data_IF_327596670418
#
_entry.id   IF_327596670418
#
_cell.length_a   1.000
_cell.length_b   1.000
_cell.length_c   1.000
_cell.angle_alpha   90.00
_cell.angle_beta   90.00
_cell.angle_gamma   90.00
#
_symmetry.space_group_name_H-M   'P 1'
#
loop_
_entity.id
_entity.type
_entity.pdbx_description
1 polymer ?
#
# COMPACT_ATOMS: atom_id res chain seq x y z
N UNK A 1 -18.71 78.60 -10.15
CA UNK A 1 -17.54 78.79 -9.86
C UNK A 1 -17.54 77.83 -8.83
N UNK A 2 -17.11 77.30 -8.30
CA UNK A 2 -16.54 76.23 -7.23
C UNK A 2 -17.18 74.62 -7.37
N UNK A 3 -16.60 74.10 -8.07
CA UNK A 3 -16.16 72.41 -7.55
C UNK A 3 -15.74 72.42 -5.66
N UNK A 4 -16.59 71.11 -5.58
CA UNK A 4 -16.00 70.27 -4.29
C UNK A 4 -16.48 68.89 -4.52
N UNK A 5 -15.78 68.06 -5.72
CA UNK A 5 -15.87 66.69 -5.67
C UNK A 5 -15.61 66.26 -4.54
N UNK A 6 -16.30 65.64 -3.60
CA UNK A 6 -15.63 64.73 -2.30
C UNK A 6 -15.60 63.29 -2.91
N UNK A 7 -14.15 63.30 -2.95
CA UNK A 7 -13.48 61.66 -3.39
C UNK A 7 -14.06 60.84 -2.18
N UNK A 8 -14.35 59.50 -2.81
CA UNK A 8 -14.57 58.44 -1.52
C UNK A 8 -13.11 58.20 -0.97
N UNK A 9 -13.45 58.34 0.26
CA UNK A 9 -12.16 58.31 1.08
C UNK A 9 -12.45 56.29 1.72
N UNK A 10 -11.97 55.86 0.89
CA UNK A 10 -11.74 54.33 1.17
C UNK A 10 -10.94 54.05 2.55
N UNK A 11 -11.81 54.30 3.42
CA UNK A 11 -10.82 53.66 4.97
C UNK A 11 -10.67 52.17 5.07
N UNK A 12 -9.40 52.27 5.16
CA UNK A 12 -8.82 51.03 6.09
C UNK A 12 -7.94 50.04 5.20
N UNK A 13 -7.09 50.40 4.25
CA UNK A 13 -5.80 49.48 4.58
C UNK A 13 -5.24 49.19 6.07
N UNK A 14 -5.72 47.99 7.07
CA UNK A 14 -5.44 47.25 7.88
C UNK A 14 -4.69 46.17 7.23
N UNK A 15 -3.52 46.54 6.73
CA UNK A 15 -2.51 45.44 6.31
C UNK A 15 -2.02 44.64 7.54
N UNK A 16 -2.01 43.25 7.47
CA UNK A 16 -2.08 42.21 8.63
C UNK A 16 -0.46 42.02 9.03
N UNK A 17 -0.47 42.70 10.43
CA UNK A 17 0.86 42.46 10.83
C UNK A 17 1.83 41.42 10.73
N UNK A 18 2.95 41.80 10.33
CA UNK A 18 4.38 40.59 10.47
C UNK A 18 4.31 40.05 11.64
N UNK A 19 3.92 40.16 12.71
CA UNK A 19 4.02 39.66 14.01
C UNK A 19 2.81 39.23 14.06
N UNK A 20 1.54 38.95 13.78
CA UNK A 20 0.43 38.30 13.50
C UNK A 20 0.58 36.93 12.87
N UNK A 21 1.54 37.28 11.47
CA UNK A 21 1.68 36.36 10.70
C UNK A 21 3.15 34.80 11.28
N UNK A 22 3.78 35.53 12.14
CA UNK A 22 4.82 35.37 12.64
C UNK A 22 4.28 34.01 13.64
N UNK A 23 3.25 34.25 14.54
CA UNK A 23 2.82 33.94 15.72
C UNK A 23 2.09 32.64 15.09
N UNK A 24 0.94 33.03 14.38
CA UNK A 24 0.62 31.57 13.55
C UNK A 24 1.70 30.71 13.20
N UNK A 25 2.46 31.00 12.36
CA UNK A 25 3.46 29.67 11.75
C UNK A 25 3.96 29.30 12.93
N UNK A 26 4.22 29.84 13.86
CA UNK A 26 5.03 29.21 15.26
C UNK A 26 3.71 27.75 15.86
N UNK A 27 2.57 28.38 16.07
CA UNK A 27 1.47 27.41 16.37
C UNK A 27 1.36 26.15 15.48
N UNK A 28 1.56 26.88 14.05
CA UNK A 28 1.19 25.85 13.20
C UNK A 28 2.37 24.66 13.25
N UNK A 29 3.44 25.11 13.16
CA UNK A 29 4.35 24.05 13.62
C UNK A 29 4.69 23.50 14.26
N UNK A 30 4.47 24.20 15.65
CA UNK A 30 3.87 23.14 16.64
C UNK A 30 3.00 21.88 16.83
N UNK A 31 1.98 22.33 15.50
CA UNK A 31 0.71 21.35 15.90
C UNK A 31 1.40 20.63 14.62
N UNK A 32 2.04 20.71 13.62
CA UNK A 32 2.64 19.73 12.98
C UNK A 32 3.79 18.91 13.40
N UNK A 33 4.75 19.42 14.50
CA UNK A 33 5.51 18.40 15.02
C UNK A 33 4.84 17.33 15.82
N UNK A 34 3.55 17.41 16.41
CA UNK A 34 2.83 16.04 17.15
C UNK A 34 1.98 15.31 15.74
N UNK A 35 1.80 15.70 15.39
CA UNK A 35 0.91 15.38 14.18
C UNK A 35 1.48 14.54 12.76
N UNK A 36 2.92 15.32 12.48
CA UNK A 36 3.34 14.22 11.77
C UNK A 36 3.87 13.24 12.34
N UNK A 37 4.19 12.16 13.00
CA UNK A 37 5.00 11.22 13.01
C UNK A 37 3.83 9.94 13.19
N UNK A 38 2.65 10.73 14.05
CA UNK A 38 1.37 9.83 14.11
C UNK A 38 1.06 9.40 12.42
N UNK A 39 1.24 10.26 11.42
CA UNK A 39 0.08 10.46 10.42
C UNK A 39 1.03 9.56 9.40
N UNK A 40 2.48 9.53 9.56
CA UNK A 40 3.10 8.77 8.57
C UNK A 40 3.26 7.34 9.19
N UNK A 41 3.24 7.10 10.76
CA UNK A 41 3.01 5.49 11.14
C UNK A 41 1.62 5.26 11.02
N UNK A 42 0.28 5.91 10.99
CA UNK A 42 -0.76 5.40 10.14
C UNK A 42 -1.17 5.52 8.55
N UNK A 43 -0.52 5.86 7.96
CA UNK A 43 -0.14 5.62 6.92
C UNK A 43 0.34 4.72 6.26
N UNK A 44 1.36 4.69 6.98
CA UNK A 44 2.43 3.21 6.49
C UNK A 44 1.42 1.77 7.04
N UNK A 45 0.70 1.68 8.12
CA UNK A 45 -0.08 0.75 8.52
C UNK A 45 -1.31 0.51 7.52
N UNK A 46 -1.74 1.59 7.14
CA UNK A 46 -2.80 1.68 6.22
C UNK A 46 -2.61 0.77 4.82
N UNK A 47 -1.31 1.42 4.57
CA UNK A 47 -0.91 0.51 2.89
C UNK A 47 -0.66 -1.00 3.10
N UNK A 48 0.11 -0.94 4.59
CA UNK A 48 0.42 -2.72 4.47
C UNK A 48 -1.36 -3.41 4.54
N UNK A 49 -2.05 -2.58 4.86
CA UNK A 49 -3.74 -3.14 5.41
C UNK A 49 -4.04 -3.56 3.97
N UNK A 50 -3.87 -2.31 3.16
CA UNK A 50 -4.44 -2.24 1.85
C UNK A 50 -4.04 -3.38 1.02
N UNK A 51 -2.07 -3.57 1.07
CA UNK A 51 -2.06 -4.51 0.45
C UNK A 51 -2.32 -6.52 0.92
N UNK A 52 -2.30 -6.08 1.98
CA UNK A 52 -2.92 -8.05 2.74
C UNK A 52 -4.27 -8.18 2.57
N UNK A 53 -4.83 -7.50 2.18
CA UNK A 53 -6.34 -7.16 1.20
C UNK A 53 -6.24 -7.59 -0.12
N UNK A 54 -5.28 -7.10 -1.07
CA UNK A 54 -5.05 -7.39 -2.58
C UNK A 54 -4.84 -9.46 -2.54
N UNK A 55 -3.38 -9.19 -1.65
CA UNK A 55 -2.53 -10.76 -1.28
C UNK A 55 -3.97 -11.45 -0.81
N UNK A 56 -4.71 -11.64 -0.42
CA UNK A 56 -6.10 -12.35 0.27
C UNK A 56 -6.56 -12.52 -0.54
N UNK A 57 -7.10 -11.54 -1.49
CA UNK A 57 -8.05 -11.43 -2.80
C UNK A 57 -7.60 -12.63 -3.69
N UNK A 58 -5.89 -11.84 -4.16
CA UNK A 58 -4.86 -12.77 -4.72
C UNK A 58 -5.40 -14.00 -4.73
N UNK A 59 -5.18 -14.56 -3.74
CA UNK A 59 -5.15 -16.21 -2.95
C UNK A 59 -6.72 -16.43 -2.91
N UNK A 60 -7.52 -15.80 -3.02
CA UNK A 60 -9.05 -16.36 -3.23
C UNK A 60 -8.78 -16.86 -4.60
N UNK A 61 -8.62 -15.93 -5.53
CA UNK A 61 -8.30 -15.94 -7.18
C UNK A 61 -7.42 -17.17 -7.76
N UNK A 62 -6.41 -17.87 -7.12
CA UNK A 62 -5.77 -18.38 -7.32
C UNK A 62 -6.30 -19.70 -6.82
N UNK A 63 -7.22 -19.42 -5.29
CA UNK A 63 -7.83 -20.68 -5.29
C UNK A 63 -8.93 -21.08 -5.94
N UNK A 64 -9.71 -20.51 -6.74
CA UNK A 64 -10.78 -20.38 -7.62
C UNK A 64 -10.21 -21.45 -9.15
N UNK A 65 -8.95 -20.44 -9.58
CA UNK A 65 -8.39 -21.64 -10.45
C UNK A 65 -7.94 -22.93 -10.22
N UNK A 66 -7.35 -23.18 -8.98
CA UNK A 66 -7.24 -24.57 -8.40
C UNK A 66 -8.44 -25.84 -8.27
N UNK A 67 -9.32 -24.76 -7.61
CA UNK A 67 -11.03 -25.44 -7.75
C UNK A 67 -11.30 -26.06 -9.42
N UNK A 68 -11.12 -25.65 -10.50
CA UNK A 68 -11.17 -26.12 -11.93
C UNK A 68 -10.35 -27.21 -12.16
N UNK A 69 -8.59 -26.55 -12.24
CA UNK A 69 -7.82 -27.30 -12.73
C UNK A 69 -7.15 -28.29 -11.39
N UNK A 70 -7.37 -28.72 -10.58
CA UNK A 70 -6.79 -29.16 -9.20
C UNK A 70 -5.34 -28.90 -9.53
N UNK A 71 -4.91 -27.82 -9.99
CA UNK A 71 -3.21 -27.66 -10.04
C UNK A 71 -3.15 -26.09 -10.02
N UNK A 72 -1.96 -25.86 -9.55
CA UNK A 72 -1.40 -24.42 -9.80
C UNK A 72 -0.80 -24.21 -11.27
N UNK A 73 -0.50 -24.94 -11.59
CA UNK A 73 0.32 -24.90 -12.78
C UNK A 73 -0.21 -24.31 -14.02
N UNK A 74 0.00 -22.83 -14.24
CA UNK A 74 -0.51 -22.08 -15.31
C UNK A 74 -1.41 -21.07 -14.56
N UNK A 75 -1.17 -20.76 -13.35
CA UNK A 75 -1.78 -19.83 -12.75
C UNK A 75 -0.61 -18.86 -12.64
N UNK A 76 0.02 -18.42 -13.87
CA UNK A 76 1.06 -17.02 -13.88
C UNK A 76 0.09 -16.11 -14.08
N UNK A 77 0.69 -14.30 -14.40
CA UNK A 77 0.81 -13.40 -14.04
C UNK A 77 -0.75 -13.06 -15.02
N UNK A 78 -0.61 -13.58 -16.20
CA UNK A 78 -1.76 -13.56 -17.63
C UNK A 78 -3.23 -14.06 -17.06
N UNK A 79 -2.99 -15.40 -16.39
CA UNK A 79 -4.45 -15.81 -15.63
C UNK A 79 -4.70 -15.29 -14.76
N UNK A 80 -4.09 -15.05 -13.46
CA UNK A 80 -4.42 -13.82 -12.57
C UNK A 80 -4.72 -12.37 -12.56
N UNK A 81 -4.28 -12.13 -13.85
CA UNK A 81 -5.35 -10.50 -14.04
C UNK A 81 -6.81 -11.08 -14.99
N UNK A 82 -6.78 -12.32 -15.43
CA UNK A 82 -7.87 -12.34 -15.81
C UNK A 82 -9.33 -12.83 -14.59
N UNK A 83 -8.40 -13.48 -13.65
CA UNK A 83 -9.20 -13.86 -12.70
C UNK A 83 -9.61 -12.76 -11.86
N UNK A 84 -8.41 -11.88 -11.44
CA UNK A 84 -8.80 -11.18 -10.44
C UNK A 84 -7.87 -9.16 -11.51
N UNK A 85 -8.61 -8.20 -12.32
CA UNK A 85 -8.02 -7.80 -12.95
C UNK A 85 -7.77 -6.40 -11.74
N UNK A 86 -8.11 -6.52 -10.72
CA UNK A 86 -7.61 -5.15 -9.99
C UNK A 86 -6.79 -5.00 -9.02
N UNK A 87 -6.06 -6.10 -9.04
CA UNK A 87 -4.97 -6.05 -8.47
C UNK A 87 -3.69 -6.09 -9.23
N UNK A 88 -3.04 -4.92 -9.31
CA UNK A 88 -1.57 -4.71 -9.47
C UNK A 88 -0.75 -5.97 -9.36
N UNK A 89 -0.64 -6.83 -10.53
CA UNK A 89 0.02 -7.83 -10.51
C UNK A 89 1.35 -7.62 -11.55
N UNK A 90 2.45 -8.43 -10.12
CA UNK A 90 3.66 -7.73 -10.53
C UNK A 90 3.84 -9.65 -11.80
N UNK A 91 5.80 -9.01 -12.41
CA UNK A 91 6.13 -10.13 -12.97
C UNK A 91 7.28 -11.17 -11.67
N UNK A 92 6.58 -12.13 -11.28
CA UNK A 92 7.42 -13.36 -10.75
C UNK A 92 8.63 -13.86 -11.98
N UNK A 93 9.28 -14.49 -11.23
CA UNK A 93 9.60 -14.24 -9.52
C UNK A 93 10.59 -13.42 -9.24
N UNK A 94 10.71 -12.53 -10.19
CA UNK A 94 11.18 -11.54 -9.41
C UNK A 94 10.39 -10.50 -8.23
N UNK A 95 11.47 -9.53 -7.28
CA UNK A 95 10.71 -8.50 -6.65
C UNK A 95 9.40 -8.11 -7.16
N UNK A 96 7.93 -8.15 -6.32
CA UNK A 96 7.27 -6.90 -6.68
C UNK A 96 7.82 -5.44 -6.11
N UNK A 97 7.03 -4.86 -7.55
CA UNK A 97 6.89 -3.19 -7.17
C UNK A 97 6.07 -3.22 -5.78
N UNK A 98 6.18 -2.00 -5.58
CA UNK A 98 5.62 -1.19 -4.74
C UNK A 98 4.05 -1.27 -4.39
N UNK A 99 3.36 -2.19 -4.05
CA UNK A 99 1.79 -2.09 -3.99
C UNK A 99 1.53 -3.21 -5.03
N UNK A 100 2.08 -3.83 -5.59
CA UNK A 100 2.42 -5.09 -6.25
C UNK A 100 2.04 -6.41 -5.29
N UNK A 101 1.17 -7.19 -5.97
CA UNK A 101 1.64 -8.71 -5.88
C UNK A 101 2.09 -9.64 -7.21
N UNK A 102 3.05 -10.29 -6.63
CA UNK A 102 3.90 -11.16 -7.91
C UNK A 102 3.52 -12.45 -7.15
N UNK A 103 3.75 -13.66 -7.92
CA UNK A 103 3.50 -15.19 -8.16
C UNK A 103 4.65 -15.57 -8.61
N UNK A 104 5.38 -16.46 -7.34
CA UNK A 104 6.87 -16.59 -7.46
C UNK A 104 6.95 -18.05 -7.20
N UNK A 105 5.78 -18.98 -6.83
CA UNK A 105 6.12 -20.14 -7.16
C UNK A 105 4.03 -21.18 -7.65
N UNK A 106 4.02 -21.74 -8.85
CA UNK A 106 2.44 -22.54 -9.19
C UNK A 106 3.05 -23.60 -9.18
N UNK A 107 3.67 -24.54 -8.90
CA UNK A 107 4.01 -25.58 -9.60
C UNK A 107 4.35 -26.40 -8.21
N UNK A 108 4.37 -27.94 -8.89
CA UNK A 108 4.19 -28.93 -7.33
C UNK A 108 2.98 -29.09 -6.35
N UNK A 109 2.02 -28.72 -6.64
CA UNK A 109 1.13 -28.06 -6.03
C UNK A 109 0.78 -27.41 -4.67
N UNK A 110 2.35 -26.50 -5.12
CA UNK A 110 2.51 -25.07 -4.33
C UNK A 110 2.48 -24.01 -4.78
N UNK A 111 1.88 -23.25 -3.93
CA UNK A 111 1.97 -22.00 -4.38
C UNK A 111 2.39 -20.69 -3.63
N UNK A 112 2.90 -19.91 -4.16
CA UNK A 112 3.77 -18.82 -3.57
C UNK A 112 3.18 -17.22 -3.99
N UNK A 113 2.75 -16.35 -3.13
CA UNK A 113 2.29 -15.13 -3.42
C UNK A 113 3.13 -14.41 -2.46
N UNK A 114 3.65 -13.10 -3.16
CA UNK A 114 4.44 -12.07 -2.30
C UNK A 114 4.35 -11.08 -2.85
N UNK A 115 4.14 -9.74 -1.62
CA UNK A 115 3.88 -8.34 -2.17
C UNK A 115 4.64 -7.30 -1.41
N UNK A 116 4.85 -6.20 -1.62
CA UNK A 116 5.73 -5.60 -1.18
C UNK A 116 4.80 -4.00 -0.83
N UNK A 117 4.36 -3.92 0.34
CA UNK A 117 3.73 -2.80 0.59
C UNK A 117 3.94 -1.71 0.23
N UNK A 118 3.41 -0.18 -0.36
CA UNK A 118 3.62 0.59 -0.79
C UNK A 118 4.68 1.36 1.06
N UNK A 119 4.39 0.91 2.02
CA UNK A 119 5.33 1.62 2.97
C UNK A 119 6.79 0.68 3.37
N UNK A 120 7.23 -0.65 2.35
CA UNK A 120 8.18 -0.96 2.29
C UNK A 120 8.43 -2.19 3.26
N UNK A 121 7.25 -2.59 3.71
CA UNK A 121 7.16 -3.96 4.05
C UNK A 121 6.91 -5.20 3.29
N UNK A 122 7.55 -6.17 2.83
CA UNK A 122 7.26 -7.08 2.14
C UNK A 122 6.32 -8.17 2.81
N UNK A 123 5.24 -9.08 2.28
CA UNK A 123 4.35 -9.66 3.08
C UNK A 123 4.22 -11.04 2.16
N UNK A 124 4.05 -12.34 2.66
CA UNK A 124 3.78 -13.58 1.76
C UNK A 124 2.47 -14.47 1.63
N UNK A 125 2.43 -15.04 1.16
CA UNK A 125 0.90 -15.72 1.49
C UNK A 125 1.69 -17.22 0.76
N UNK A 126 1.45 -18.65 1.01
CA UNK A 126 2.15 -19.44 0.68
C UNK A 126 0.97 -20.74 0.76
N UNK A 127 0.41 -21.60 0.17
CA UNK A 127 0.01 -22.86 0.07
C UNK A 127 0.83 -24.38 -0.39
N UNK A 128 1.01 -25.11 0.70
CA UNK A 128 1.55 -26.19 0.54
C UNK A 128 1.15 -27.29 0.06
N UNK A 129 1.48 -28.70 -0.52
CA UNK A 129 0.38 -29.46 -0.80
C UNK A 129 0.02 -30.77 0.20
N UNK A 130 -1.44 -30.49 0.84
CA UNK A 130 -1.65 -31.69 1.61
C UNK A 130 -1.89 -30.67 2.78
N UNK A 131 -1.57 -29.29 2.86
CA UNK A 131 -2.10 -28.35 4.45
C UNK A 131 -3.26 -27.95 3.54
N UNK A 132 -4.34 -27.83 4.86
CA UNK A 132 -5.70 -26.98 4.39
C UNK A 132 -5.23 -25.78 4.95
N UNK A 133 -3.92 -25.48 5.27
CA UNK A 133 -3.29 -24.02 6.19
C UNK A 133 -2.73 -22.81 4.93
N UNK A 134 -2.91 -22.20 5.03
CA UNK A 134 -2.15 -20.88 4.52
C UNK A 134 -1.30 -20.43 5.05
N UNK A 135 0.01 -20.40 4.72
CA UNK A 135 1.32 -20.10 5.35
C UNK A 135 0.86 -18.51 5.31
N UNK A 136 1.73 -17.99 5.85
CA UNK A 136 1.59 -16.26 6.04
C UNK A 136 3.07 -16.04 6.52
N UNK A 137 3.49 -14.93 6.30
CA UNK A 137 4.67 -14.31 6.99
C UNK A 137 5.10 -12.91 6.42
N UNK A 138 5.61 -12.12 6.78
CA UNK A 138 6.22 -10.80 6.45
C UNK A 138 8.05 -10.67 6.46
N UNK A 139 8.62 -10.09 5.55
CA UNK A 139 9.80 -9.26 6.04
C UNK A 139 9.99 -8.00 5.44
N UNK A 140 11.41 -7.22 5.91
CA UNK A 140 11.92 -5.98 5.68
C UNK A 140 12.58 -6.39 4.43
N UNK A 141 12.64 -7.56 3.29
CA UNK A 141 13.75 -7.66 2.73
C UNK A 141 12.75 -8.81 2.05
N UNK A 142 13.37 -8.74 0.71
CA UNK A 142 12.63 -10.18 -0.60
C UNK A 142 12.96 -11.27 -0.05
N UNK A 143 14.43 -11.38 0.14
CA UNK A 143 14.95 -12.64 0.79
C UNK A 143 14.54 -13.53 2.19
N UNK A 144 13.42 -12.72 2.83
CA UNK A 144 13.22 -13.38 3.67
C UNK A 144 11.58 -13.95 3.47
N UNK A 145 11.07 -14.07 2.07
CA UNK A 145 9.33 -13.85 2.03
C UNK A 145 9.47 -14.70 0.74
N UNK A 146 10.77 -14.85 -0.25
CA UNK A 146 10.84 -15.61 -1.63
C UNK A 146 10.82 -16.96 -1.36
N UNK A 147 10.54 -17.81 -0.43
CA UNK A 147 10.20 -18.85 -0.50
C UNK A 147 9.02 -19.10 0.09
N UNK A 148 8.66 -20.48 0.08
CA UNK A 148 7.74 -20.85 0.86
C UNK A 148 7.95 -21.39 2.21
N UNK A 149 9.09 -21.84 2.73
CA UNK A 149 9.65 -22.35 3.64
C UNK A 149 9.68 -20.79 4.78
N UNK A 150 10.11 -19.69 3.98
CA UNK A 150 10.24 -18.49 4.73
C UNK A 150 9.09 -18.18 4.77
N UNK A 151 8.06 -18.09 4.50
CA UNK A 151 6.79 -17.58 4.84
C UNK A 151 5.92 -17.83 5.73
N UNK A 152 6.73 -17.65 6.76
CA UNK A 152 6.45 -17.74 8.18
C UNK A 152 6.03 -16.71 9.32
N UNK A 153 5.66 -16.83 10.80
CA UNK A 153 5.64 -16.05 11.49
C UNK A 153 4.17 -14.46 11.57
N UNK A 154 3.54 -15.00 10.54
CA UNK A 154 1.93 -14.49 10.62
C UNK A 154 2.10 -13.21 10.33
N UNK A 155 1.11 -12.59 10.21
CA UNK A 155 0.73 -10.67 10.11
C UNK A 155 -0.42 -10.47 10.44
#
# INVERSE_FOLDING_TARGET
MRRNDREAEIGGDDGFSVVELMVVILVVGLLIAIALPTYLGARARAADRALQTDMRTGLAAALAYYAQTRDWTGFDRAQAVSEEPRIPWGEGPAPPDRGEVSIHVHEDQELLLVGLSSSGTYFCLAQVPGSPSTARGRGDTFAEVDTVAECTGGW
#
